data_IF_252671888617
#
_entry.id   IF_252671888617
#
_cell.length_a   1.000
_cell.length_b   1.000
_cell.length_c   1.000
_cell.angle_alpha   90.00
_cell.angle_beta   90.00
_cell.angle_gamma   90.00
#
_symmetry.space_group_name_H-M   'P 1'
#
loop_
_entity.id
_entity.type
_entity.pdbx_description
1 polymer ?
#
# COMPACT_ATOMS: atom_id res chain seq x y z
N UNK A 1 30.62 -11.82 -6.77
CA UNK A 1 30.41 -12.81 -5.94
C UNK A 1 29.46 -12.27 -4.63
N UNK A 2 28.65 -13.00 -4.42
CA UNK A 2 27.43 -12.22 -3.09
C UNK A 2 27.07 -13.56 -2.53
N UNK A 3 26.75 -13.18 -1.43
CA UNK A 3 26.61 -14.53 0.00
C UNK A 3 25.13 -14.25 0.50
N UNK A 4 24.90 -12.99 0.32
CA UNK A 4 23.53 -12.85 0.52
C UNK A 4 22.46 -12.21 -0.13
N UNK A 5 21.06 -12.39 -0.20
CA UNK A 5 20.27 -11.48 -1.40
C UNK A 5 19.55 -10.94 -0.93
N UNK A 6 19.32 -9.58 -0.68
CA UNK A 6 17.77 -9.06 -0.27
C UNK A 6 17.31 -8.75 -1.35
N UNK A 7 15.92 -8.95 -0.76
CA UNK A 7 14.77 -8.15 -2.21
C UNK A 7 13.20 -8.11 -1.55
N UNK A 8 12.70 -7.08 -2.29
CA UNK A 8 11.32 -6.78 -1.70
C UNK A 8 10.47 -7.56 -2.43
N UNK A 9 10.71 -8.10 -3.85
CA UNK A 9 9.86 -9.14 -4.64
C UNK A 9 9.57 -10.23 -4.13
N UNK A 10 8.18 -11.35 -3.61
CA UNK A 10 7.70 -12.29 -3.55
C UNK A 10 8.59 -13.33 -4.91
N UNK A 11 8.34 -13.95 -4.77
CA UNK A 11 7.58 -15.18 -5.59
C UNK A 11 8.99 -15.89 -6.27
N UNK A 12 10.02 -16.02 -5.50
CA UNK A 12 11.39 -16.25 -5.16
C UNK A 12 11.20 -18.07 -5.75
N UNK A 13 11.75 -18.60 -6.40
CA UNK A 13 11.71 -20.03 -7.18
C UNK A 13 10.71 -20.49 -8.53
N UNK A 14 9.35 -19.31 -8.08
CA UNK A 14 8.21 -19.46 -8.84
C UNK A 14 8.47 -19.18 -10.19
N UNK A 15 9.00 -17.87 -10.60
CA UNK A 15 8.87 -17.71 -12.03
C UNK A 15 10.19 -16.98 -12.09
N UNK A 16 10.67 -15.95 -12.55
CA UNK A 16 11.95 -15.45 -13.90
C UNK A 16 12.46 -15.63 -12.32
N UNK A 17 12.74 -15.34 -10.63
CA UNK A 17 13.95 -15.04 -10.19
C UNK A 17 14.12 -16.71 -9.15
N UNK A 18 15.25 -16.82 -9.54
CA UNK A 18 15.35 -18.63 -8.61
C UNK A 18 16.72 -18.78 -8.25
N UNK A 19 17.06 -19.19 -7.16
CA UNK A 19 18.05 -19.07 -6.30
C UNK A 19 19.62 -19.78 -7.01
N UNK A 20 20.10 -19.66 -6.52
CA UNK A 20 21.53 -19.70 -7.65
C UNK A 20 21.32 -21.08 -7.44
N UNK A 21 22.09 -22.13 -8.77
CA UNK A 21 22.03 -23.22 -8.87
C UNK A 21 23.61 -23.51 -8.30
N UNK A 22 24.69 -22.65 -8.59
CA UNK A 22 26.14 -23.05 -8.04
C UNK A 22 26.03 -22.29 -6.49
N UNK A 23 25.87 -21.37 -6.10
CA UNK A 23 25.64 -20.94 -4.30
C UNK A 23 24.60 -21.49 -4.09
N UNK A 24 24.42 -23.21 -3.45
CA UNK A 24 23.75 -23.70 -2.29
C UNK A 24 23.48 -22.91 -1.05
N UNK A 25 24.84 -22.29 -1.15
CA UNK A 25 25.09 -21.80 0.77
C UNK A 25 24.89 -20.47 0.93
N UNK A 26 23.84 -19.78 -0.25
CA UNK A 26 23.38 -18.23 -0.34
C UNK A 26 22.77 -18.57 0.33
N UNK A 27 22.19 -17.04 1.49
CA UNK A 27 20.88 -16.51 2.25
C UNK A 27 20.06 -15.60 1.35
N UNK A 28 18.86 -15.97 1.31
CA UNK A 28 17.81 -15.27 0.67
C UNK A 28 16.51 -14.49 2.00
N UNK A 29 16.91 -12.86 1.87
CA UNK A 29 16.40 -12.65 2.91
C UNK A 29 15.20 -11.67 2.14
N UNK A 30 13.66 -12.14 2.49
CA UNK A 30 12.61 -10.78 1.92
C UNK A 30 12.65 -9.92 2.92
N UNK A 31 11.77 -8.45 2.28
CA UNK A 31 12.21 -7.47 3.09
C UNK A 31 10.45 -6.96 2.76
N UNK A 32 9.21 -7.00 3.07
CA UNK A 32 8.05 -6.99 2.62
C UNK A 32 8.20 -5.44 2.47
N UNK A 33 7.03 -4.93 1.66
CA UNK A 33 6.88 -3.61 1.13
C UNK A 33 5.73 -2.74 1.40
N UNK A 34 4.73 -3.42 2.59
CA UNK A 34 4.08 -2.66 3.15
C UNK A 34 4.01 -3.49 4.35
N UNK A 35 3.12 -2.41 5.63
CA UNK A 35 2.54 -3.23 6.61
C UNK A 35 1.80 -3.96 7.46
N UNK A 36 0.95 -3.94 6.39
CA UNK A 36 -0.54 -4.91 6.30
C UNK A 36 -0.04 -6.16 6.20
N UNK A 37 -1.57 -7.12 6.93
CA UNK A 37 -0.94 -8.53 6.75
C UNK A 37 -0.53 -9.07 5.57
N UNK A 38 0.61 -10.12 5.18
CA UNK A 38 0.97 -10.70 4.16
C UNK A 38 0.17 -11.76 3.64
N UNK A 39 -0.82 -12.04 4.34
CA UNK A 39 -1.91 -12.98 4.02
C UNK A 39 -2.87 -12.00 2.90
N UNK A 40 -2.80 -10.89 2.72
CA UNK A 40 -3.76 -9.88 2.26
C UNK A 40 -3.12 -9.57 1.00
N UNK A 41 -1.46 -9.23 1.26
CA UNK A 41 -0.38 -8.39 0.55
C UNK A 41 -0.13 -9.54 -0.58
N UNK A 42 0.31 -11.20 -0.19
CA UNK A 42 0.98 -12.33 -0.52
C UNK A 42 0.22 -13.02 -1.56
N UNK A 43 0.23 -13.87 -2.15
CA UNK A 43 -0.78 -15.11 -2.76
C UNK A 43 0.21 -16.40 -2.00
N UNK A 44 -0.28 -17.78 -1.77
CA UNK A 44 0.13 -18.54 -0.86
C UNK A 44 1.51 -19.00 -2.05
N UNK A 45 2.75 -19.21 -1.63
CA UNK A 45 3.76 -19.75 -1.64
C UNK A 45 4.62 -18.83 -2.03
N UNK A 46 4.56 -17.41 -2.06
CA UNK A 46 4.95 -16.36 -2.75
C UNK A 46 6.31 -16.42 -2.06
N UNK A 47 6.88 -16.73 -0.32
CA UNK A 47 7.47 -16.29 0.29
C UNK A 47 8.21 -17.82 0.88
N UNK A 48 7.32 -18.61 0.56
CA UNK A 48 8.06 -20.07 0.85
C UNK A 48 9.83 -20.40 0.92
N UNK A 49 10.08 -19.69 -0.30
CA UNK A 49 11.41 -20.04 -0.70
C UNK A 49 12.58 -19.30 -0.11
N UNK A 50 12.05 -18.46 0.96
CA UNK A 50 13.13 -17.14 1.32
C UNK A 50 13.65 -18.41 2.98
N UNK A 51 14.85 -17.64 3.03
CA UNK A 51 15.46 -18.40 3.95
C UNK A 51 15.09 -17.42 5.39
N UNK A 52 15.62 -16.29 5.42
CA UNK A 52 15.29 -15.10 6.50
C UNK A 52 13.97 -13.75 6.17
N UNK A 53 13.40 -13.91 6.84
CA UNK A 53 11.96 -12.51 6.41
C UNK A 53 12.29 -11.79 7.60
N UNK A 54 12.50 -9.96 7.12
CA UNK A 54 12.26 -8.77 7.96
C UNK A 54 11.08 -8.82 8.47
N UNK A 55 10.46 -9.00 9.56
CA UNK A 55 8.93 -8.67 9.87
C UNK A 55 8.54 -7.15 10.08
N UNK A 56 7.60 -6.92 9.51
CA UNK A 56 7.39 -5.30 10.25
C UNK A 56 6.86 -5.20 11.40
N UNK A 57 6.37 -6.10 11.64
CA UNK A 57 5.60 -6.41 13.07
C UNK A 57 5.60 -7.63 14.06
N UNK A 58 4.82 -7.81 15.01
CA UNK A 58 4.31 -8.85 15.13
C UNK A 58 3.44 -9.88 14.93
N UNK A 59 2.50 -9.72 14.03
CA UNK A 59 1.70 -10.22 12.89
C UNK A 59 2.10 -10.62 12.28
N UNK A 60 3.18 -10.20 10.98
CA UNK A 60 3.91 -10.95 9.90
C UNK A 60 4.37 -12.29 10.76
N UNK A 61 5.00 -11.66 12.09
CA UNK A 61 5.43 -13.22 12.74
C UNK A 61 4.73 -14.49 12.93
N UNK A 62 3.77 -14.21 13.59
CA UNK A 62 2.64 -14.70 14.13
C UNK A 62 2.02 -15.56 12.64
N UNK A 63 2.06 -15.00 11.42
CA UNK A 63 1.72 -15.12 10.27
C UNK A 63 1.88 -16.24 9.27
N UNK A 64 3.71 -15.62 9.25
CA UNK A 64 4.78 -16.90 9.05
C UNK A 64 4.92 -18.35 9.97
N UNK A 65 5.17 -18.04 11.04
CA UNK A 65 5.27 -18.90 11.57
C UNK A 65 3.61 -20.03 11.52
N UNK A 66 2.20 -19.51 11.95
CA UNK A 66 1.51 -20.36 11.26
C UNK A 66 1.07 -20.81 9.98
N UNK A 67 1.86 -20.17 8.75
CA UNK A 67 2.01 -20.89 7.56
C UNK A 67 2.87 -21.81 7.53
N UNK A 68 3.97 -21.90 8.31
CA UNK A 68 5.13 -22.60 7.98
C UNK A 68 4.67 -24.02 8.73
N UNK A 69 3.54 -23.94 10.10
CA UNK A 69 2.55 -25.39 10.38
C UNK A 69 1.85 -25.51 9.45
N UNK A 70 0.99 -24.76 8.78
CA UNK A 70 -0.06 -24.91 8.13
C UNK A 70 -0.07 -25.71 6.74
N UNK A 71 1.58 -25.66 6.05
CA UNK A 71 1.88 -26.38 4.49
C UNK A 71 3.13 -26.78 4.93
N UNK A 72 3.79 -27.42 6.12
CA UNK A 72 4.69 -28.21 6.57
C UNK A 72 5.86 -27.75 5.88
N UNK A 73 6.30 -26.36 5.99
CA UNK A 73 7.54 -25.48 5.63
C UNK A 73 8.59 -25.31 6.51
N UNK A 74 9.37 -25.31 5.92
CA UNK A 74 10.61 -24.75 6.64
C UNK A 74 10.96 -23.84 7.60
N UNK A 75 11.24 -24.07 8.77
CA UNK A 75 11.52 -22.74 9.60
C UNK A 75 12.27 -21.77 9.06
N UNK A 76 11.94 -20.36 9.06
CA UNK A 76 12.28 -18.97 8.56
C UNK A 76 13.31 -18.84 9.50
N UNK A 77 14.08 -17.86 9.60
CA UNK A 77 14.86 -16.74 10.67
C UNK A 77 14.13 -15.55 10.78
N UNK A 78 12.83 -15.28 11.41
CA UNK A 78 12.08 -14.25 11.43
C UNK A 78 13.18 -13.00 12.14
N UNK A 79 12.99 -12.11 11.99
CA UNK A 79 13.75 -10.51 12.47
C UNK A 79 12.79 -10.03 12.39
N UNK A 80 12.61 -9.19 13.84
CA UNK A 80 11.87 -8.17 14.28
C UNK A 80 12.96 -6.84 13.75
N UNK A 81 12.33 -5.86 12.42
CA UNK A 81 12.75 -5.09 11.97
C UNK A 81 12.42 -3.56 12.00
N UNK A 82 10.84 -3.75 11.84
CA UNK A 82 10.05 -2.43 11.80
C UNK A 82 9.18 -2.33 10.12
N UNK A 83 9.09 -1.18 9.99
CA UNK A 83 8.44 -0.14 8.83
C UNK A 83 9.40 1.08 8.51
N UNK A 84 10.58 0.62 7.84
CA UNK A 84 11.71 2.00 8.01
C UNK A 84 10.79 3.46 7.17
N UNK A 85 9.65 2.93 6.18
CA UNK A 85 9.31 3.93 5.23
C UNK A 85 8.17 4.74 6.40
N UNK A 86 7.80 4.14 7.42
CA UNK A 86 6.68 4.69 8.35
C UNK A 86 7.70 5.62 9.33
N UNK A 87 8.83 5.60 9.61
CA UNK A 87 10.03 6.11 10.32
C UNK A 87 10.13 7.34 9.60
N UNK A 88 10.25 7.16 8.13
CA UNK A 88 10.96 8.36 7.37
C UNK A 88 9.45 9.10 6.96
N UNK A 89 8.14 8.66 6.43
CA UNK A 89 7.36 9.20 6.67
C UNK A 89 6.64 10.29 7.91
N UNK A 90 7.21 9.57 8.92
CA UNK A 90 6.72 10.16 10.39
C UNK A 90 7.74 11.78 10.61
N UNK A 91 9.01 11.27 10.11
CA UNK A 91 10.03 12.20 9.78
C UNK A 91 9.98 13.47 9.56
N UNK A 92 9.30 12.89 8.25
CA UNK A 92 9.22 14.16 6.85
C UNK A 92 7.63 14.84 7.44
N UNK A 93 6.78 14.33 8.04
CA UNK A 93 5.40 15.26 8.31
C UNK A 93 5.66 16.07 9.44
N UNK A 94 6.53 15.26 10.34
CA UNK A 94 7.13 16.18 11.61
C UNK A 94 7.63 17.46 11.48
N UNK A 95 8.60 17.50 10.17
CA UNK A 95 9.35 18.33 9.59
C UNK A 95 8.91 19.47 8.81
N UNK A 96 7.52 19.19 8.55
CA UNK A 96 6.63 20.15 8.19
C UNK A 96 5.99 20.76 8.80
N UNK A 97 5.57 21.92 8.33
CA UNK A 97 4.68 23.02 8.90
C UNK A 97 3.39 22.57 8.36
N UNK A 98 2.20 22.37 9.65
CA UNK A 98 1.26 21.83 10.22
C UNK A 98 -0.22 22.71 9.00
N UNK A 99 -0.28 22.39 8.02
CA UNK A 99 -1.48 22.85 7.06
C UNK A 99 -2.87 23.24 7.73
N UNK A 100 -3.73 24.10 8.25
CA UNK A 100 -4.71 23.86 8.79
C UNK A 100 -6.16 24.21 7.26
N UNK A 101 -6.29 23.00 6.92
CA UNK A 101 -7.10 23.44 5.85
C UNK A 101 -7.89 24.42 6.03
N UNK A 102 -8.75 25.29 5.25
CA UNK A 102 -9.81 26.35 5.95
C UNK A 102 -11.11 25.37 5.35
N UNK A 103 -11.21 24.48 4.16
CA UNK A 103 -12.09 23.95 3.78
C UNK A 103 -11.53 22.58 3.89
N UNK A 104 -12.33 21.33 4.61
CA UNK A 104 -11.46 20.61 4.91
C UNK A 104 -11.58 19.34 3.59
N UNK A 105 -10.42 18.54 3.63
CA UNK A 105 -10.26 18.32 2.34
C UNK A 105 -10.08 16.30 2.80
N UNK A 106 -10.74 15.47 1.96
CA UNK A 106 -10.27 14.35 1.87
C UNK A 106 -9.92 13.50 0.63
N UNK A 107 -9.26 12.76 1.50
CA UNK A 107 -8.30 11.57 0.37
C UNK A 107 -8.83 10.84 -0.06
N UNK A 108 -9.17 10.39 -1.47
CA UNK A 108 -9.50 9.25 -1.74
C UNK A 108 -8.54 8.18 -2.14
N UNK A 109 -8.21 7.63 -1.39
CA UNK A 109 -6.76 6.35 -2.04
C UNK A 109 -7.46 5.14 -2.28
N UNK A 110 -7.84 4.28 -3.81
CA UNK A 110 -8.18 2.92 -3.82
C UNK A 110 -6.68 2.10 -3.62
N UNK A 111 -7.13 0.77 -3.73
CA UNK A 111 -6.08 -0.25 -3.47
C UNK A 111 -6.22 -0.81 -5.03
N UNK A 112 -5.14 -1.56 -5.92
CA UNK A 112 -4.82 -1.80 -6.66
C UNK A 112 -5.36 -3.59 -6.80
N UNK A 113 -6.50 -3.55 -6.41
CA UNK A 113 -6.90 -5.05 -6.77
C UNK A 113 -8.25 -5.19 -7.40
N UNK A 114 -8.70 -6.05 -7.82
CA UNK A 114 -9.71 -6.21 -8.44
C UNK A 114 -11.17 -5.68 -7.76
N UNK A 115 -12.26 -5.35 -8.54
CA UNK A 115 -13.43 -4.84 -7.76
C UNK A 115 -12.78 -3.65 -6.80
N UNK A 116 -12.10 -2.81 -6.70
CA UNK A 116 -11.37 -1.70 -5.51
C UNK A 116 -12.61 -0.84 -6.03
N UNK A 117 -12.35 0.74 -5.36
CA UNK A 117 -12.68 1.38 -5.18
C UNK A 117 -12.91 2.34 -6.64
N UNK A 118 -12.34 2.21 -7.30
CA UNK A 118 -12.04 2.79 -8.98
C UNK A 118 -12.71 2.15 -9.82
N UNK A 119 -13.30 0.67 -9.58
CA UNK A 119 -13.84 -0.06 -10.23
C UNK A 119 -15.67 -0.15 -10.06
N UNK A 120 -15.70 -0.36 -8.60
CA UNK A 120 -16.93 -0.29 -8.28
C UNK A 120 -17.52 0.76 -7.74
N UNK A 121 -17.30 2.03 -7.25
CA UNK A 121 -17.97 3.20 -6.33
C UNK A 121 -17.40 4.45 -6.45
N UNK A 122 -16.26 4.24 -6.90
CA UNK A 122 -15.87 5.86 -6.88
C UNK A 122 -16.87 6.63 -7.53
N UNK A 123 -17.34 7.00 -8.49
CA UNK A 123 -18.58 7.88 -9.07
C UNK A 123 -19.32 7.84 -7.91
N UNK A 124 -20.13 6.93 -7.58
CA UNK A 124 -20.89 7.60 -6.41
C UNK A 124 -20.56 8.33 -4.94
N UNK A 125 -19.12 7.80 -4.65
CA UNK A 125 -18.63 8.57 -3.44
C UNK A 125 -18.33 10.02 -3.90
N UNK A 126 -17.75 10.14 -5.04
CA UNK A 126 -17.38 11.51 -5.56
C UNK A 126 -19.21 12.54 -5.91
N UNK A 127 -20.16 11.36 -6.25
CA UNK A 127 -21.43 12.47 -6.67
C UNK A 127 -22.18 12.53 -4.87
N UNK A 128 -21.63 12.06 -3.90
CA UNK A 128 -22.05 12.03 -2.65
C UNK A 128 -21.17 13.25 -2.30
N UNK A 129 -19.96 13.09 -2.28
CA UNK A 129 -19.54 14.15 -1.53
C UNK A 129 -19.37 15.22 -2.48
N UNK A 130 -19.92 15.58 -3.26
CA UNK A 130 -20.05 17.13 -4.15
C UNK A 130 -20.80 17.79 -3.28
N UNK A 131 -21.82 17.26 -2.79
CA UNK A 131 -22.72 18.25 -2.20
C UNK A 131 -22.28 18.68 -0.56
N UNK A 132 -21.09 18.48 0.09
CA UNK A 132 -20.32 18.20 1.19
C UNK A 132 -20.03 19.57 1.46
N UNK A 133 -19.28 20.48 0.04
CA UNK A 133 -18.21 21.23 0.29
C UNK A 133 -17.17 21.62 0.80
N UNK A 134 -16.97 19.94 1.11
CA UNK A 134 -15.34 19.35 1.22
C UNK A 134 -14.36 19.29 -0.11
N UNK A 135 -13.16 19.87 -0.09
CA UNK A 135 -12.18 19.67 -1.36
C UNK A 135 -11.85 17.85 -1.34
N UNK A 136 -12.32 17.19 -2.20
CA UNK A 136 -12.22 16.09 -2.38
C UNK A 136 -11.08 15.79 -3.72
N UNK A 137 -9.82 15.05 -3.31
CA UNK A 137 -8.87 14.59 -4.10
C UNK A 137 -8.40 12.95 -4.09
N UNK A 138 -8.45 12.38 -5.49
CA UNK A 138 -8.50 11.01 -5.51
C UNK A 138 -6.95 11.03 -5.75
N UNK A 139 -6.27 10.31 -5.53
CA UNK A 139 -5.15 9.48 -5.82
C UNK A 139 -5.50 8.34 -5.78
N UNK A 140 -5.50 7.89 -7.17
CA UNK A 140 -5.49 6.38 -7.54
C UNK A 140 -3.89 5.34 -7.58
N UNK A 141 -3.99 4.83 -7.67
CA UNK A 141 -3.11 3.67 -7.50
C UNK A 141 -2.17 3.75 -8.54
N UNK A 142 -0.65 3.93 -8.37
CA UNK A 142 0.64 4.46 -9.79
C UNK A 142 0.38 3.01 -10.84
N UNK A 143 -0.28 1.80 -10.27
CA UNK A 143 -0.81 1.27 -11.45
C UNK A 143 -1.81 1.21 -12.15
N UNK A 144 -2.93 1.92 -11.21
CA UNK A 144 -3.42 2.69 -12.57
C UNK A 144 -3.59 3.79 -13.52
N UNK A 145 -2.83 4.49 -13.16
CA UNK A 145 -2.13 5.35 -13.82
C UNK A 145 -1.34 4.61 -15.07
N UNK A 146 -0.40 3.76 -14.80
CA UNK A 146 0.23 2.60 -15.72
C UNK A 146 -0.89 1.47 -16.68
N UNK A 147 -1.84 1.60 -16.16
CA UNK A 147 -2.14 0.34 -16.72
C UNK A 147 -3.68 0.61 -17.60
N UNK A 148 -4.45 1.88 -16.77
CA UNK A 148 -5.66 2.42 -17.10
C UNK A 148 -5.78 3.91 -17.91
N UNK A 149 -5.05 4.18 -18.39
CA UNK A 149 -4.31 5.52 -18.42
C UNK A 149 -5.87 6.70 -19.18
N UNK A 150 -6.69 5.38 -20.03
CA UNK A 150 -7.41 6.10 -20.53
C UNK A 150 -9.11 6.51 -19.51
N UNK A 151 -8.86 5.46 -18.64
CA UNK A 151 -9.52 5.79 -17.16
C UNK A 151 -9.32 6.83 -16.61
N UNK A 152 -8.70 6.74 -16.17
CA UNK A 152 -7.79 7.94 -15.47
C UNK A 152 -8.25 9.31 -16.04
N UNK A 153 -7.77 9.61 -17.58
CA UNK A 153 -8.37 10.27 -18.41
C UNK A 153 -9.56 10.81 -18.54
N UNK A 154 -10.80 9.96 -18.74
CA UNK A 154 -12.33 9.93 -18.27
C UNK A 154 -12.80 10.69 -17.12
N UNK A 155 -12.03 9.99 -15.94
CA UNK A 155 -12.39 10.56 -15.09
C UNK A 155 -11.61 11.92 -14.42
N UNK A 156 -10.41 12.45 -15.27
CA UNK A 156 -10.26 13.65 -15.32
C UNK A 156 -11.01 14.79 -16.25
N UNK A 157 -11.84 14.52 -17.16
CA UNK A 157 -12.02 15.28 -18.33
C UNK A 157 -13.62 15.16 -17.01
N UNK A 158 -14.63 13.97 -16.59
CA UNK A 158 -15.80 13.93 -16.30
C UNK A 158 -15.84 15.17 -15.11
N UNK A 159 -14.78 15.39 -14.54
CA UNK A 159 -14.93 16.05 -13.09
C UNK A 159 -13.93 17.78 -12.94
N UNK A 160 -13.57 18.00 -14.56
CA UNK A 160 -12.75 19.05 -13.87
C UNK A 160 -13.33 20.46 -14.16
N UNK A 161 -14.90 20.19 -14.70
CA UNK A 161 -15.88 21.90 -13.90
C UNK A 161 -15.40 21.84 -12.67
N UNK A 162 -15.67 20.62 -11.94
CA UNK A 162 -15.43 20.74 -10.35
C UNK A 162 -14.45 21.24 -9.73
N UNK A 163 -14.48 22.50 -8.89
CA UNK A 163 -13.83 23.09 -8.22
C UNK A 163 -13.26 22.46 -7.12
N UNK A 164 -14.38 21.27 -6.39
CA UNK A 164 -13.95 20.47 -5.34
C UNK A 164 -13.51 19.44 -5.51
N UNK A 165 -13.22 18.43 -6.74
CA UNK A 165 -12.60 17.73 -6.90
C UNK A 165 -11.25 17.80 -7.97
N UNK A 166 -10.41 17.07 -7.37
CA UNK A 166 -8.97 16.55 -8.27
C UNK A 166 -8.99 15.28 -8.19
N UNK A 167 -8.36 14.73 -9.59
CA UNK A 167 -7.79 13.48 -9.82
C UNK A 167 -6.36 13.88 -9.96
N UNK A 168 -5.94 13.40 -9.10
CA UNK A 168 -4.21 13.47 -8.96
C UNK A 168 -3.63 12.03 -9.41
N UNK A 169 -2.40 12.30 -10.41
CA UNK A 169 -2.24 11.39 -10.35
C UNK A 169 -0.66 11.45 -10.46
N UNK A 170 -0.11 12.95 -10.07
CA UNK A 170 1.39 12.89 -9.86
C UNK A 170 1.63 12.46 -8.20
N UNK A 171 2.44 11.55 -7.95
CA UNK A 171 3.13 11.01 -7.09
C UNK A 171 4.38 11.67 -6.36
N UNK A 172 4.96 12.37 -6.99
CA UNK A 172 6.11 12.58 -6.98
C UNK A 172 6.47 13.82 -4.95
N UNK A 173 5.48 13.80 -4.40
CA UNK A 173 4.76 14.10 -3.09
C UNK A 173 4.33 13.45 -2.35
N UNK A 174 4.42 13.40 -1.14
CA UNK A 174 3.48 13.09 -0.20
C UNK A 174 2.42 14.02 0.50
N UNK A 175 2.51 15.39 0.36
CA UNK A 175 1.67 15.94 0.67
C UNK A 175 0.04 16.64 0.81
N UNK A 176 -0.26 15.72 -0.63
CA UNK A 176 -1.48 15.17 -0.11
C UNK A 176 -1.83 15.14 0.21
N UNK A 177 -1.21 13.44 1.20
CA UNK A 177 -1.36 12.45 2.14
C UNK A 177 -1.26 13.41 3.68
N UNK A 178 -0.24 13.70 3.78
CA UNK A 178 -0.16 14.82 4.88
C UNK A 178 -0.85 15.80 5.22
N UNK A 179 -1.67 16.47 4.36
CA UNK A 179 -2.44 17.47 4.41
C UNK A 179 -4.29 16.97 4.48
N UNK A 180 -4.91 16.18 4.11
CA UNK A 180 -5.94 15.78 3.95
C UNK A 180 -6.27 15.17 5.56
N UNK A 181 -7.54 16.10 5.70
CA UNK A 181 -8.02 15.60 7.32
C UNK A 181 -8.85 14.10 7.35
N UNK A 182 -8.90 13.61 6.31
CA UNK A 182 -9.49 12.05 6.11
C UNK A 182 -9.26 11.48 4.90
N UNK A 183 -8.85 10.12 5.29
CA UNK A 183 -8.31 9.06 4.43
C UNK A 183 -10.23 8.64 3.64
N UNK A 184 -9.97 8.16 2.89
CA UNK A 184 -11.31 7.05 2.19
C UNK A 184 -10.55 6.13 1.39
N UNK A 185 -10.42 4.64 1.88
CA UNK A 185 -9.40 3.98 0.87
C UNK A 185 -10.13 2.09 1.31
N UNK A 186 -9.51 1.18 0.59
CA UNK A 186 -10.31 -0.06 0.74
C UNK A 186 -9.12 -0.73 1.33
N UNK A 187 -8.75 -1.81 0.50
CA UNK A 187 -7.71 -3.04 0.92
C UNK A 187 -6.06 -2.36 0.65
N UNK A 188 -5.76 -1.20 1.36
CA UNK A 188 -4.61 -0.56 0.70
C UNK A 188 -3.84 0.03 1.66
N UNK A 189 -2.48 -0.35 2.26
CA UNK A 189 -1.04 -0.27 2.71
C UNK A 189 -1.24 1.11 3.81
N UNK A 190 -1.83 2.48 2.80
CA UNK A 190 -1.70 3.49 2.72
C UNK A 190 -2.53 3.96 4.01
N UNK A 191 -3.92 3.34 4.16
CA UNK A 191 -4.65 3.42 5.54
C UNK A 191 -3.45 3.54 7.00
N UNK A 192 -2.66 2.28 6.77
CA UNK A 192 -1.59 2.67 8.07
C UNK A 192 -0.66 3.81 7.40
N UNK A 193 0.00 3.94 6.88
CA UNK A 193 1.20 4.64 6.93
C UNK A 193 0.40 6.20 7.09
N UNK A 194 -1.07 6.29 6.41
CA UNK A 194 -1.71 7.79 6.84
C UNK A 194 -1.79 7.62 8.20
N UNK A 195 -2.58 6.61 8.83
CA UNK A 195 -3.03 6.69 10.05
C UNK A 195 -2.11 6.79 11.58
N UNK A 196 -0.78 6.45 10.97
CA UNK A 196 -0.10 5.83 11.84
C UNK A 196 0.87 7.33 11.58
N UNK A 197 1.48 7.83 10.20
CA UNK A 197 1.69 8.90 10.28
C UNK A 197 1.23 10.35 10.62
N UNK A 198 -0.41 10.70 10.21
CA UNK A 198 -1.17 12.16 10.91
C UNK A 198 -1.70 11.61 11.88
N UNK A 199 -2.00 10.74 12.34
CA UNK A 199 -3.14 10.44 14.14
C UNK A 199 -4.51 10.81 13.42
N UNK A 200 -4.95 10.94 11.96
CA UNK A 200 -5.94 11.49 11.68
C UNK A 200 -6.76 10.01 11.31
N UNK A 201 -8.14 9.97 11.09
CA UNK A 201 -9.34 9.02 10.95
C UNK A 201 -9.00 8.35 9.29
N UNK A 202 -9.33 6.93 8.84
CA UNK A 202 -9.34 6.69 7.84
C UNK A 202 -10.72 6.01 8.33
N UNK A 203 -11.62 6.12 6.74
CA UNK A 203 -12.76 5.46 6.59
C UNK A 203 -12.47 4.34 4.74
N UNK A 204 -12.94 3.18 5.84
CA UNK A 204 -12.81 2.03 4.86
C UNK A 204 -14.27 1.28 4.35
N UNK A 205 -13.72 1.55 3.05
CA UNK A 205 -15.56 0.78 1.98
C UNK A 205 -14.66 -0.89 1.92
N UNK A 206 -15.61 -0.89 2.62
CA UNK A 206 -15.81 -2.86 2.25
C UNK A 206 -16.21 -3.42 0.55
N UNK A 207 -14.82 -3.24 -0.03
CA UNK A 207 -14.21 -3.95 -1.37
C UNK A 207 -14.67 -5.38 -1.43
N UNK A 208 -15.03 -6.05 -2.13
CA UNK A 208 -14.64 -7.51 -1.93
C UNK A 208 -12.48 -7.97 -1.97
N UNK A 209 -12.65 -8.86 -0.96
CA UNK A 209 -11.26 -9.19 -0.70
C UNK A 209 -11.13 -9.98 -1.79
N UNK A 210 -9.38 -10.09 -1.91
CA UNK A 210 -8.29 -10.85 -2.65
C UNK A 210 -9.14 -11.99 -2.53
#
# INVERSE_FOLDING_TARGET
>A
DCDIVVMTMPDLETYHIKRSYVRKDMEYIHVPHSIDSMNMTYRKGSIDHFDTIFCVGPHHKDEVEKMEETYDLPHKVLLNWGYCLLDDMRKDYESKEKVINEQKTILIAPSWQEDNIVDSCLEDILQKLRATGYKVIVRPHPQHVRHMPEKMQFLKDKFAEDKNIEIQTDFSSNDTVFNADLIITDWSGIAYEYAFTTLRPVLYINTPMK
#
